data_IF_380026684643
#
_entry.id   IF_380026684643
#
_cell.length_a   1.000
_cell.length_b   1.000
_cell.length_c   1.000
_cell.angle_alpha   90.00
_cell.angle_beta   90.00
_cell.angle_gamma   90.00
#
_symmetry.space_group_name_H-M   'P 1'
#
loop_
_entity.id
_entity.type
_entity.pdbx_description
1 polymer ?
#
# COMPACT_ATOMS: atom_id res chain seq x y z
N UNK A 1 4.46 43.46 27.29
CA UNK A 1 4.00 42.29 26.63
C UNK A 1 4.49 41.69 25.57
N UNK A 2 5.14 40.68 25.56
CA UNK A 2 5.76 40.04 24.18
C UNK A 2 4.81 39.61 23.21
N UNK A 3 5.10 40.19 21.99
CA UNK A 3 3.77 39.82 21.01
C UNK A 3 4.02 38.54 20.07
N UNK A 4 3.49 37.54 21.15
CA UNK A 4 3.30 36.09 20.59
C UNK A 4 2.93 36.37 18.94
N UNK A 5 3.39 35.40 18.29
CA UNK A 5 3.40 35.46 16.78
C UNK A 5 2.08 34.01 17.10
N UNK A 6 0.94 33.32 16.78
CA UNK A 6 0.11 32.37 16.53
C UNK A 6 0.00 31.82 14.73
N UNK A 7 0.56 30.94 14.63
CA UNK A 7 1.49 30.41 13.58
C UNK A 7 0.77 29.13 13.28
N UNK A 8 0.03 28.73 12.07
CA UNK A 8 -0.61 27.46 12.15
C UNK A 8 -0.04 26.56 11.21
N UNK A 9 0.14 25.48 11.82
CA UNK A 9 1.13 24.07 11.03
C UNK A 9 -0.16 23.25 10.60
N UNK A 10 -0.33 23.14 9.19
CA UNK A 10 -0.83 22.18 8.93
C UNK A 10 -0.04 21.14 7.88
N UNK A 11 -0.47 19.52 8.42
CA UNK A 11 0.44 18.42 7.84
C UNK A 11 -0.80 17.58 7.39
N UNK A 12 -0.93 17.50 6.21
CA UNK A 12 -2.20 16.59 5.71
C UNK A 12 -3.67 17.46 6.09
N UNK A 13 -4.45 16.47 6.62
CA UNK A 13 -5.48 16.63 7.16
C UNK A 13 -5.50 17.27 8.79
N UNK A 14 -4.50 17.44 8.65
CA UNK A 14 -4.58 18.16 10.72
C UNK A 14 -3.74 19.74 10.35
N UNK A 15 -3.82 19.99 11.65
CA UNK A 15 -3.37 21.59 11.21
C UNK A 15 -3.56 22.18 12.98
N UNK A 16 -2.84 22.34 13.29
CA UNK A 16 -2.32 22.90 14.83
C UNK A 16 -2.14 24.40 15.21
N UNK A 17 -2.26 25.63 15.92
CA UNK A 17 -1.50 26.55 15.54
C UNK A 17 -0.51 26.60 16.97
N UNK A 18 0.43 26.99 17.19
CA UNK A 18 1.82 27.27 17.64
C UNK A 18 2.38 28.63 17.53
N UNK A 19 2.62 29.50 18.90
CA UNK A 19 2.91 30.25 19.16
C UNK A 19 4.41 30.24 18.91
N UNK A 20 4.83 31.54 18.44
CA UNK A 20 6.03 31.95 18.18
C UNK A 20 6.69 33.26 18.59
N UNK A 21 7.65 33.59 19.10
CA UNK A 21 7.93 35.26 19.31
C UNK A 21 9.04 35.54 18.43
N UNK A 22 8.53 36.45 17.58
CA UNK A 22 8.78 37.07 16.51
C UNK A 22 10.60 37.55 16.14
N UNK A 23 10.76 37.49 17.11
CA UNK A 23 12.26 38.39 17.14
C UNK A 23 13.90 37.57 17.62
N UNK A 24 13.09 36.05 18.12
CA UNK A 24 14.19 35.11 18.52
C UNK A 24 14.80 34.18 17.01
N UNK A 25 16.08 34.35 17.33
CA UNK A 25 16.84 34.04 16.66
C UNK A 25 16.55 31.85 16.63
N UNK A 26 16.11 31.72 18.03
CA UNK A 26 15.71 30.27 17.54
C UNK A 26 14.33 29.91 17.31
N UNK A 27 13.61 30.64 17.43
CA UNK A 27 11.71 30.94 16.66
C UNK A 27 11.81 29.61 16.07
N UNK A 28 12.70 29.67 15.32
CA UNK A 28 12.75 28.22 14.19
C UNK A 28 12.37 26.70 15.21
N UNK A 29 13.36 26.50 15.74
CA UNK A 29 13.70 25.82 16.64
C UNK A 29 12.42 25.29 17.82
N UNK A 30 12.23 26.17 18.03
CA UNK A 30 10.86 26.33 18.85
C UNK A 30 9.53 25.61 18.54
N UNK A 31 9.52 26.36 17.26
CA UNK A 31 8.72 25.83 16.22
C UNK A 31 8.65 24.47 16.24
N UNK A 32 9.85 24.00 15.42
CA UNK A 32 9.91 22.93 15.25
C UNK A 32 9.70 22.01 16.45
N UNK A 33 10.20 22.47 17.51
CA UNK A 33 10.00 21.29 18.73
C UNK A 33 8.16 20.92 19.30
N UNK A 34 7.53 22.45 18.84
CA UNK A 34 5.86 22.12 18.72
C UNK A 34 5.54 21.02 18.38
N UNK A 35 5.83 21.40 16.84
CA UNK A 35 5.47 20.54 15.83
C UNK A 35 5.81 18.98 16.65
N UNK A 36 7.14 19.03 16.94
CA UNK A 36 7.56 17.42 17.49
C UNK A 36 6.25 16.56 18.15
N UNK A 37 5.83 17.19 19.46
CA UNK A 37 5.37 17.14 20.13
C UNK A 37 3.71 16.75 19.57
N UNK A 38 3.55 17.40 19.20
CA UNK A 38 1.96 17.36 18.12
C UNK A 38 2.40 16.43 17.57
N UNK A 39 3.07 16.42 16.63
CA UNK A 39 3.03 15.38 15.29
C UNK A 39 3.50 13.95 15.54
N UNK A 40 4.52 13.80 16.14
CA UNK A 40 5.74 13.52 16.58
C UNK A 40 6.80 13.17 15.45
N UNK A 41 7.05 14.16 14.64
CA UNK A 41 7.77 14.38 13.88
C UNK A 41 9.42 15.05 14.54
N UNK A 42 10.53 14.39 14.44
CA UNK A 42 11.50 15.20 15.10
C UNK A 42 12.14 16.03 14.07
N UNK A 43 12.37 17.13 14.95
CA UNK A 43 12.95 18.67 14.21
C UNK A 43 13.62 18.30 12.85
N UNK A 44 14.27 16.90 12.69
CA UNK A 44 15.35 16.71 11.28
C UNK A 44 14.51 16.30 10.37
N UNK A 45 13.66 15.35 10.83
CA UNK A 45 12.18 15.07 9.24
C UNK A 45 11.48 16.05 8.97
N UNK A 46 11.28 17.35 9.18
CA UNK A 46 10.59 18.53 9.16
C UNK A 46 10.96 19.38 8.14
N UNK A 47 10.55 19.31 7.00
CA UNK A 47 10.87 20.42 6.27
C UNK A 47 9.02 21.67 6.02
N UNK A 48 9.46 22.68 6.95
CA UNK A 48 8.48 23.47 6.80
C UNK A 48 8.40 24.71 5.44
N UNK A 49 7.21 24.77 5.16
CA UNK A 49 7.27 25.66 3.47
C UNK A 49 5.82 26.77 3.52
N UNK A 50 6.62 28.13 3.61
CA UNK A 50 5.31 29.16 3.45
C UNK A 50 5.70 29.89 1.72
N UNK A 51 3.98 29.49 1.31
CA UNK A 51 3.47 29.73 0.70
C UNK A 51 4.46 29.39 -0.70
N UNK A 52 4.86 28.22 -0.57
CA UNK A 52 5.91 27.56 -1.41
C UNK A 52 7.14 27.67 -1.67
N UNK A 53 7.93 28.71 -0.61
CA UNK A 53 9.36 28.91 -0.43
C UNK A 53 9.40 28.13 0.94
N UNK A 54 10.74 26.92 1.11
CA UNK A 54 11.18 26.81 2.26
C UNK A 54 11.79 27.75 3.40
N UNK A 55 11.24 27.41 4.65
CA UNK A 55 11.67 28.53 5.81
C UNK A 55 12.72 27.96 5.90
N UNK A 56 13.40 29.16 6.17
CA UNK A 56 15.00 29.52 7.28
C UNK A 56 15.32 29.95 8.19
N UNK A 57 15.85 30.49 8.70
CA UNK A 57 16.61 31.04 9.53
C UNK A 57 16.21 32.60 9.42
N UNK A 58 16.22 33.15 8.39
CA UNK A 58 16.04 33.92 7.98
C UNK A 58 14.79 34.83 7.28
N UNK A 59 13.72 33.74 7.48
CA UNK A 59 12.46 34.09 6.99
C UNK A 59 11.72 34.31 8.25
N UNK A 60 10.93 35.38 7.75
CA UNK A 60 9.97 36.92 9.03
C UNK A 60 8.60 35.67 8.38
N UNK A 61 8.60 35.43 9.76
CA UNK A 61 7.16 34.79 10.19
C UNK A 61 6.20 35.83 10.74
N UNK A 62 5.19 35.61 10.14
CA UNK A 62 3.78 37.01 10.67
C UNK A 62 2.55 36.26 11.68
N UNK A 63 2.22 37.04 11.95
CA UNK A 63 0.81 36.45 12.58
C UNK A 63 -0.05 35.91 11.80
N UNK A 64 -0.48 34.69 12.37
CA UNK A 64 -1.89 33.89 11.27
C UNK A 64 -1.28 33.33 10.28
N UNK A 65 0.07 33.30 10.17
CA UNK A 65 0.76 32.57 8.60
C UNK A 65 0.40 31.16 9.00
N UNK A 66 0.51 30.63 7.69
CA UNK A 66 -0.37 28.87 7.71
C UNK A 66 1.15 28.54 6.64
N UNK A 67 1.68 27.42 7.32
CA UNK A 67 2.83 26.77 7.17
C UNK A 67 2.46 25.20 6.64
N UNK A 68 3.10 24.78 5.79
CA UNK A 68 2.74 23.10 5.62
C UNK A 68 4.37 22.78 5.62
N UNK A 69 3.30 21.59 6.89
CA UNK A 69 4.80 20.85 7.40
C UNK A 69 5.20 19.90 6.25
N UNK A 70 6.19 19.67 5.63
CA UNK A 70 6.60 18.23 4.82
C UNK A 70 7.15 17.35 5.43
N UNK A 71 7.52 16.55 4.95
CA UNK A 71 8.34 15.37 5.71
C UNK A 71 9.16 15.36 4.72
N UNK A 72 10.67 15.19 4.86
CA UNK A 72 12.10 15.04 4.60
C UNK A 72 12.43 14.21 3.95
N UNK A 73 13.39 14.34 2.93
CA UNK A 73 13.90 13.18 2.55
C UNK A 73 14.51 11.87 3.25
N UNK A 74 14.86 12.55 4.49
CA UNK A 74 15.46 11.50 5.93
C UNK A 74 14.54 11.06 6.51
N UNK A 75 13.22 11.44 6.54
CA UNK A 75 12.64 10.59 6.67
C UNK A 75 11.60 9.56 6.14
N UNK A 76 12.29 9.47 4.08
CA UNK A 76 11.39 8.35 4.10
C UNK A 76 12.98 7.52 3.81
N UNK A 77 13.97 7.78 3.90
CA UNK A 77 15.71 7.13 4.41
C UNK A 77 15.12 6.48 5.61
N UNK A 78 14.92 6.50 6.41
CA UNK A 78 15.27 5.65 7.59
C UNK A 78 14.45 4.43 7.14
N UNK A 79 15.19 3.79 6.41
CA UNK A 79 14.19 1.90 6.26
C UNK A 79 13.64 1.89 8.00
N UNK A 80 12.80 1.49 7.85
CA UNK A 80 12.32 0.74 8.88
C UNK A 80 13.38 0.03 10.19
N UNK A 81 14.18 0.40 10.79
CA UNK A 81 15.36 -0.06 11.47
C UNK A 81 14.58 -1.35 12.48
N UNK A 82 14.61 -2.10 11.79
CA UNK A 82 14.62 -3.59 11.42
C UNK A 82 16.48 -3.81 12.30
N UNK A 83 16.46 -4.49 13.24
CA UNK A 83 17.62 -4.66 14.08
C UNK A 83 18.80 -5.21 13.02
N UNK A 84 19.68 -4.68 12.47
CA UNK A 84 20.48 -5.53 11.75
C UNK A 84 21.00 -6.76 12.52
N UNK A 85 20.77 -7.73 12.12
CA UNK A 85 21.10 -9.07 12.26
C UNK A 85 22.65 -9.32 12.77
N UNK A 86 22.91 -9.08 14.26
CA UNK A 86 24.52 -9.12 13.77
C UNK A 86 24.80 -10.44 13.87
N UNK A 87 25.91 -11.00 12.60
CA UNK A 87 26.16 -12.58 11.98
C UNK A 87 26.67 -13.28 13.21
N UNK A 88 27.48 -12.17 14.93
CA UNK A 88 28.30 -12.95 15.52
C UNK A 88 27.29 -13.00 16.83
N UNK A 89 25.83 -13.33 17.07
CA UNK A 89 25.22 -13.43 17.87
C UNK A 89 24.18 -14.52 17.18
N UNK A 90 24.55 -14.89 16.18
CA UNK A 90 23.73 -16.68 15.71
C UNK A 90 24.50 -17.82 16.60
N UNK A 91 23.51 -18.57 16.49
CA UNK A 91 23.65 -19.79 17.32
C UNK A 91 24.72 -20.58 16.33
N UNK A 92 25.44 -21.55 17.07
CA UNK A 92 26.47 -22.35 15.76
C UNK A 92 25.41 -23.21 15.20
N UNK A 93 24.83 -23.01 14.20
CA UNK A 93 24.26 -24.16 13.63
C UNK A 93 23.04 -23.06 12.47
N UNK A 94 23.15 -21.85 12.87
CA UNK A 94 22.06 -20.95 11.91
C UNK A 94 22.78 -20.01 10.86
N UNK A 95 22.24 -19.38 10.07
CA UNK A 95 22.67 -18.84 8.89
C UNK A 95 21.88 -17.67 8.26
N UNK A 96 22.23 -16.47 8.22
CA UNK A 96 21.37 -14.79 7.74
C UNK A 96 21.79 -14.87 6.48
N UNK A 97 20.51 -15.14 6.07
CA UNK A 97 19.93 -15.29 4.36
C UNK A 97 19.58 -13.50 4.37
N UNK A 98 20.26 -12.72 3.40
CA UNK A 98 20.00 -11.26 3.24
C UNK A 98 19.55 -11.34 1.58
N UNK A 99 17.88 -11.65 1.46
CA UNK A 99 17.23 -11.26 0.13
C UNK A 99 17.32 -10.24 -0.58
N UNK A 100 17.89 -9.87 -1.20
CA UNK A 100 17.77 -8.72 -2.13
C UNK A 100 16.60 -8.75 -2.91
N UNK A 101 15.73 -8.12 -3.48
CA UNK A 101 15.21 -7.59 -4.02
C UNK A 101 14.73 -5.93 -4.53
N UNK A 102 15.48 -5.46 -6.00
CA UNK A 102 15.73 -4.58 -6.69
C UNK A 102 16.36 -3.51 -5.26
N UNK A 103 15.87 -2.46 -4.46
CA UNK A 103 16.37 -1.91 -3.75
C UNK A 103 16.13 -2.28 -1.86
N UNK A 104 15.08 -2.89 -1.93
CA UNK A 104 14.65 -3.36 -0.61
C UNK A 104 15.57 -5.03 0.07
N UNK A 105 15.52 -4.79 1.15
CA UNK A 105 16.63 -5.89 1.57
C UNK A 105 15.74 -7.03 2.51
N UNK A 106 15.25 -8.13 2.57
CA UNK A 106 15.04 -8.74 3.85
C UNK A 106 15.74 -9.59 4.38
N UNK A 107 15.97 -9.21 5.91
CA UNK A 107 17.01 -10.56 6.25
C UNK A 107 16.42 -11.54 7.49
N UNK A 108 16.66 -12.62 6.73
CA UNK A 108 16.21 -14.08 7.18
C UNK A 108 17.33 -14.81 7.55
N UNK A 109 16.94 -15.53 8.79
CA UNK A 109 17.35 -16.82 9.79
C UNK A 109 16.83 -17.99 9.11
N UNK A 110 18.02 -19.08 9.10
CA UNK A 110 17.80 -19.86 8.95
C UNK A 110 18.44 -21.49 8.99
N UNK A 111 17.75 -22.47 9.84
CA UNK A 111 19.15 -23.55 10.21
C UNK A 111 19.94 -24.09 8.88
N UNK A 112 21.33 -24.36 9.21
CA UNK A 112 22.38 -24.75 8.37
C UNK A 112 21.44 -26.00 7.20
N UNK A 113 21.03 -27.04 7.99
CA UNK A 113 20.40 -27.75 7.40
C UNK A 113 19.13 -27.92 6.59
N UNK A 114 18.71 -26.36 6.36
CA UNK A 114 17.16 -26.23 5.39
C UNK A 114 17.63 -26.17 4.58
N UNK A 115 16.41 -26.36 3.38
CA UNK A 115 16.68 -26.19 2.20
C UNK A 115 16.36 -24.97 1.94
N UNK A 116 16.52 -24.79 0.70
CA UNK A 116 16.12 -23.36 -0.77
C UNK A 116 14.45 -23.24 -0.57
N UNK A 117 13.96 -24.50 -0.94
CA UNK A 117 12.86 -24.61 -0.55
C UNK A 117 11.87 -23.99 0.70
N UNK A 118 12.28 -24.05 1.72
CA UNK A 118 12.33 -23.52 2.62
C UNK A 118 12.11 -21.82 2.89
N UNK A 119 13.15 -21.72 2.54
CA UNK A 119 13.63 -20.07 2.17
C UNK A 119 12.64 -19.48 0.95
N UNK A 120 12.49 -20.29 -0.18
CA UNK A 120 11.41 -19.87 -0.70
C UNK A 120 9.80 -19.29 -0.42
N UNK A 121 9.59 -20.59 0.85
CA UNK A 121 8.49 -20.77 1.03
C UNK A 121 8.42 -19.20 2.31
N UNK A 122 9.27 -18.77 2.88
CA UNK A 122 9.25 -17.37 3.98
C UNK A 122 9.41 -16.63 3.40
N UNK A 123 10.41 -16.36 2.44
CA UNK A 123 9.98 -15.53 1.50
C UNK A 123 8.89 -14.86 0.41
N UNK A 124 8.24 -16.24 -0.28
CA UNK A 124 7.26 -15.90 -0.67
C UNK A 124 6.14 -15.30 0.17
N UNK A 125 5.89 -15.70 1.32
CA UNK A 125 5.11 -15.40 2.46
C UNK A 125 5.32 -13.83 2.77
N UNK A 126 6.48 -13.53 3.22
CA UNK A 126 6.73 -12.51 3.35
C UNK A 126 6.30 -11.45 1.99
N UNK A 127 6.55 -11.85 0.68
CA UNK A 127 6.44 -11.13 -0.67
C UNK A 127 5.31 -10.92 -0.78
N UNK A 128 3.93 -11.71 0.03
CA UNK A 128 2.47 -12.13 -0.31
C UNK A 128 2.60 -12.80 -1.24
N UNK A 129 3.10 -13.84 -2.10
CA UNK A 129 2.94 -14.58 -3.15
C UNK A 129 2.47 -16.14 -2.67
N UNK A 130 1.44 -16.19 -3.80
CA UNK A 130 0.78 -17.51 -3.33
C UNK A 130 1.67 -19.40 -3.65
N UNK A 131 2.51 -19.14 -4.51
CA UNK A 131 3.66 -20.33 -4.41
C UNK A 131 5.27 -20.17 -4.01
N UNK A 132 5.76 -20.72 -3.87
CA UNK A 132 7.15 -20.79 -3.53
C UNK A 132 7.48 -20.85 -4.94
N UNK A 133 6.98 -21.23 -5.96
CA UNK A 133 7.53 -21.60 -7.17
C UNK A 133 7.74 -20.11 -7.78
N UNK A 134 7.18 -19.32 -7.46
CA UNK A 134 6.75 -17.88 -7.90
C UNK A 134 8.20 -17.48 -7.99
N UNK A 135 9.21 -17.38 -6.95
CA UNK A 135 10.46 -16.97 -6.47
C UNK A 135 11.54 -17.75 -7.36
N UNK A 136 12.42 -17.09 -8.13
CA UNK A 136 13.64 -17.66 -7.97
C UNK A 136 15.00 -17.01 -7.57
N UNK A 137 15.63 -18.03 -6.59
CA UNK A 137 16.22 -17.59 -5.58
C UNK A 137 17.67 -17.54 -6.93
N UNK A 138 18.37 -16.84 -6.52
CA UNK A 138 19.88 -16.55 -7.30
C UNK A 138 21.14 -16.06 -6.31
N UNK A 139 22.11 -17.07 -5.58
CA UNK A 139 23.11 -16.84 -5.21
C UNK A 139 24.28 -17.15 -5.90
N UNK A 140 25.57 -16.00 -5.84
CA UNK A 140 26.27 -16.10 -6.76
C UNK A 140 26.46 -16.23 -8.02
N UNK A 141 25.11 -15.45 -8.67
CA UNK A 141 24.84 -16.12 -9.87
C UNK A 141 24.44 -17.18 -10.17
N UNK A 142 24.03 -18.17 -9.12
CA UNK A 142 23.82 -19.76 -10.15
C UNK A 142 22.13 -18.81 -9.38
N UNK A 143 21.12 -20.62 -9.25
CA UNK A 143 20.02 -20.45 -9.47
C UNK A 143 19.95 -22.06 -8.59
N UNK A 144 20.49 -22.26 -7.32
CA UNK A 144 20.29 -23.58 -6.78
C UNK A 144 18.89 -23.98 -6.51
N UNK A 145 18.51 -25.52 -7.17
CA UNK A 145 17.43 -26.26 -6.90
C UNK A 145 16.54 -26.28 -5.69
N UNK A 146 15.75 -26.67 -5.36
CA UNK A 146 14.70 -26.52 -4.24
C UNK A 146 15.70 -27.40 -3.56
N UNK A 147 15.78 -28.82 -3.76
CA UNK A 147 16.30 -29.42 -2.48
C UNK A 147 18.02 -28.95 -1.98
N UNK A 148 18.56 -27.99 -2.43
CA UNK A 148 20.02 -27.49 -2.25
C UNK A 148 19.79 -27.44 -0.99
N UNK A 149 20.79 -28.09 -0.20
CA UNK A 149 20.61 -27.48 1.74
C UNK A 149 21.94 -26.27 1.34
N UNK A 150 21.46 -25.18 2.77
CA UNK A 150 21.74 -24.19 2.70
C UNK A 150 23.58 -24.07 2.94
N UNK A 151 23.93 -25.49 3.97
CA UNK A 151 24.93 -25.69 4.15
C UNK A 151 26.50 -25.47 2.86
N UNK A 152 25.51 -26.29 1.23
CA UNK A 152 26.61 -26.14 0.75
C UNK A 152 26.53 -25.09 -0.36
N UNK A 153 25.28 -23.99 0.07
CA UNK A 153 25.47 -22.51 -0.34
C UNK A 153 25.68 -21.72 0.66
N UNK A 154 26.37 -21.66 1.38
CA UNK A 154 27.11 -20.56 2.19
C UNK A 154 28.44 -21.11 2.70
N UNK A 155 28.95 -22.77 2.48
CA UNK A 155 30.33 -23.16 2.52
C UNK A 155 30.40 -22.82 4.38
N UNK A 156 31.65 -22.33 4.45
CA UNK A 156 32.09 -21.93 6.53
C UNK A 156 31.48 -20.38 6.14
N UNK A 157 30.49 -20.06 5.67
CA UNK A 157 29.98 -18.10 5.61
C UNK A 157 28.85 -18.57 6.62
N UNK A 158 29.06 -17.51 7.53
CA UNK A 158 27.63 -17.54 8.50
C UNK A 158 26.77 -16.48 8.05
N UNK A 159 26.76 -15.88 6.61
CA UNK A 159 25.76 -15.36 5.67
C UNK A 159 25.80 -15.24 4.33
N UNK A 160 24.89 -15.35 3.73
CA UNK A 160 24.40 -16.15 2.42
C UNK A 160 23.93 -14.97 1.66
N UNK A 161 24.00 -14.03 0.72
CA UNK A 161 23.37 -12.70 -0.25
C UNK A 161 23.25 -13.65 -1.07
N UNK A 162 21.37 -13.36 -1.10
CA UNK A 162 20.39 -14.23 -2.20
C UNK A 162 19.52 -12.85 -2.93
N UNK A 163 19.72 -12.70 -3.81
CA UNK A 163 18.50 -11.94 -5.22
C UNK A 163 17.41 -12.96 -5.43
N UNK A 164 16.29 -12.40 -4.92
CA UNK A 164 14.66 -12.83 -5.13
C UNK A 164 14.70 -12.10 -6.52
N UNK A 165 14.10 -12.76 -7.23
CA UNK A 165 13.26 -12.37 -9.14
C UNK A 165 11.89 -13.15 -8.51
N UNK A 166 11.61 -12.99 -9.28
CA UNK A 166 10.10 -13.16 -9.38
C UNK A 166 9.82 -14.28 -11.44
N UNK A 167 9.86 -15.04 -10.73
CA UNK A 167 9.58 -15.63 -12.48
C UNK A 167 8.72 -15.32 -13.63
N UNK A 168 9.04 -15.41 -15.17
CA UNK A 168 8.28 -14.63 -15.92
C UNK A 168 6.97 -15.05 -15.70
N UNK A 169 6.16 -13.62 -16.37
CA UNK A 169 4.58 -13.26 -16.03
C UNK A 169 3.99 -13.34 -14.37
N UNK A 170 4.86 -13.36 -13.59
CA UNK A 170 4.47 -13.49 -12.22
C UNK A 170 3.88 -12.23 -11.21
N UNK A 171 4.68 -11.34 -12.34
CA UNK A 171 4.59 -9.57 -11.83
C UNK A 171 2.60 -9.47 -12.25
N UNK A 172 2.44 -9.48 -13.47
CA UNK A 172 1.13 -9.74 -14.49
C UNK A 172 0.11 -10.25 -13.38
N UNK A 173 0.71 -11.44 -12.90
CA UNK A 173 -0.19 -12.02 -11.42
C UNK A 173 -0.74 -10.99 -10.34
N UNK A 174 0.49 -10.35 -9.87
CA UNK A 174 0.51 -9.61 -8.73
C UNK A 174 -0.08 -8.76 -9.36
N UNK A 175 0.08 -7.91 -10.11
CA UNK A 175 -1.09 -6.73 -10.81
C UNK A 175 -2.08 -6.93 -11.06
N UNK A 176 -2.60 -8.28 -11.44
CA UNK A 176 -4.21 -8.66 -11.93
C UNK A 176 -4.40 -8.96 -10.60
N UNK A 177 -3.69 -9.61 -9.21
CA UNK A 177 -4.66 -9.69 -7.93
C UNK A 177 -4.46 -8.44 -7.44
N UNK A 178 -3.47 -7.32 -7.98
CA UNK A 178 -3.82 -6.03 -7.09
C UNK A 178 -5.22 -5.48 -7.80
N UNK A 179 -5.16 -5.16 -8.88
CA UNK A 179 -6.63 -4.75 -9.74
C UNK A 179 -7.77 -5.96 -9.37
N UNK A 180 -7.33 -6.80 -9.10
CA UNK A 180 -8.69 -7.19 -8.43
C UNK A 180 -9.47 -6.94 -7.03
N UNK A 181 -8.28 -6.81 -6.20
CA UNK A 181 -8.50 -5.90 -4.63
C UNK A 181 -8.97 -4.57 -4.99
N UNK A 182 -8.85 -4.04 -6.01
CA UNK A 182 -9.04 -2.49 -6.49
C UNK A 182 -10.41 -2.63 -6.54
N UNK A 183 -10.56 -3.46 -7.77
CA UNK A 183 -12.35 -3.79 -8.26
C UNK A 183 -13.47 -4.22 -7.04
N UNK A 184 -12.84 -5.11 -6.08
CA UNK A 184 -13.42 -5.53 -5.18
C UNK A 184 -14.19 -4.51 -4.54
N UNK A 185 -13.30 -3.93 -3.74
CA UNK A 185 -13.37 -1.98 -3.09
C UNK A 185 -14.37 -1.46 -3.77
N UNK A 186 -14.27 -1.45 -4.99
CA UNK A 186 -15.10 -0.32 -6.07
C UNK A 186 -16.53 -1.24 -6.40
N UNK A 187 -16.54 -2.44 -6.33
CA UNK A 187 -17.96 -3.01 -5.95
C UNK A 187 -18.39 -3.13 -4.39
N UNK A 188 -17.95 -2.95 -3.90
CA UNK A 188 -18.29 -2.61 -2.05
C UNK A 188 -18.99 -1.08 -1.70
N UNK A 189 -18.48 -0.50 -2.79
CA UNK A 189 -18.54 0.83 -2.34
C UNK A 189 -19.28 1.73 -3.26
N UNK A 190 -19.95 0.58 -4.39
CA UNK A 190 -21.05 0.76 -5.27
C UNK A 190 -22.53 0.17 -4.66
N UNK A 191 -22.13 -0.77 -4.13
CA UNK A 191 -23.06 -1.80 -3.13
C UNK A 191 -23.48 -0.78 -2.05
N UNK A 192 -22.78 0.24 -1.30
CA UNK A 192 -23.20 0.78 -0.33
C UNK A 192 -23.71 1.80 -1.01
N UNK A 193 -23.10 2.44 -1.83
CA UNK A 193 -24.08 3.60 -2.56
C UNK A 193 -25.53 3.07 -2.63
N UNK A 194 -25.69 1.92 -4.08
CA UNK A 194 -27.03 1.76 -4.10
C UNK A 194 -27.87 1.51 -2.70
N UNK A 195 -27.17 0.70 -1.99
CA UNK A 195 -28.51 0.82 -0.47
C UNK A 195 -28.61 2.36 0.51
N UNK A 196 -27.45 3.05 0.01
CA UNK A 196 -28.12 4.27 0.64
C UNK A 196 -29.13 5.36 -0.29
N UNK A 197 -29.15 4.84 -1.63
CA UNK A 197 -29.83 5.34 -3.10
C UNK A 197 -31.51 5.05 -2.34
N UNK A 198 -31.63 3.23 -2.70
CA UNK A 198 -32.76 2.80 -1.67
C UNK A 198 -33.37 3.53 -0.52
N UNK A 199 -32.38 3.58 0.78
CA UNK A 199 -32.79 3.89 2.04
C UNK A 199 -33.67 5.46 1.74
N UNK A 200 -33.12 6.48 1.03
CA UNK A 200 -33.33 7.49 0.31
C UNK A 200 -34.70 7.98 -0.34
N UNK A 201 -34.69 7.26 -1.45
CA UNK A 201 -35.73 7.55 -1.97
C UNK A 201 -37.00 6.49 -1.10
N UNK A 202 -37.01 5.38 0.11
CA UNK A 202 -37.90 4.85 0.67
C UNK A 202 -38.45 5.77 1.54
N UNK A 203 -37.38 6.66 1.98
CA UNK A 203 -38.07 7.96 2.64
C UNK A 203 -37.88 9.24 2.29
N UNK A 204 -38.50 8.71 1.26
CA UNK A 204 -38.61 10.41 0.07
C UNK A 204 -37.40 12.01 0.64
N UNK A 205 -36.01 11.23 1.05
CA UNK A 205 -35.83 12.37 1.66
C UNK A 205 -34.21 12.93 0.26
N UNK A 206 -34.94 12.45 -1.10
CA UNK A 206 -33.87 12.67 -2.42
C UNK A 206 -35.43 13.18 -3.38
N UNK A 207 -35.19 13.95 -4.63
CA UNK A 207 -35.88 14.49 -5.48
C UNK A 207 -35.58 13.37 -6.42
N UNK A 208 -36.61 13.33 -7.40
CA UNK A 208 -37.00 12.22 -8.45
C UNK A 208 -35.83 12.24 -9.13
N UNK A 209 -35.33 13.38 -9.74
CA UNK A 209 -34.37 14.07 -10.72
C UNK A 209 -32.67 13.31 -10.28
N UNK A 210 -32.55 13.84 -8.45
CA UNK A 210 -31.60 13.53 -7.45
C UNK A 210 -31.25 12.13 -7.81
N UNK A 211 -32.59 11.41 -7.54
CA UNK A 211 -32.56 9.82 -7.44
C UNK A 211 -31.82 9.18 -8.53
N UNK A 212 -32.72 9.56 -9.95
CA UNK A 212 -32.35 8.92 -11.00
C UNK A 212 -31.30 8.87 -11.59
N UNK A 213 -30.37 9.96 -11.49
CA UNK A 213 -29.19 10.63 -11.60
C UNK A 213 -28.41 9.59 -11.02
N UNK A 214 -28.66 9.17 -9.70
CA UNK A 214 -27.66 8.39 -8.44
C UNK A 214 -27.85 7.27 -9.01
N UNK A 215 -29.03 6.63 -9.46
CA UNK A 215 -29.48 5.18 -9.82
C UNK A 215 -28.57 5.10 -11.38
N UNK A 216 -28.56 6.06 -12.23
CA UNK A 216 -28.00 5.83 -13.21
C UNK A 216 -26.61 5.49 -13.26
N UNK A 217 -26.09 6.33 -12.35
CA UNK A 217 -24.89 6.52 -12.07
C UNK A 217 -23.82 5.28 -11.21
N UNK A 218 -24.94 4.32 -10.49
CA UNK A 218 -25.13 3.42 -9.97
C UNK A 218 -24.75 2.33 -10.97
N UNK A 219 -25.71 2.33 -11.95
CA UNK A 219 -25.73 1.39 -13.00
C UNK A 219 -24.55 1.22 -13.92
N UNK A 220 -23.99 2.54 -14.38
CA UNK A 220 -22.77 2.50 -14.91
C UNK A 220 -22.06 2.15 -14.62
N UNK A 221 -21.97 2.57 -13.15
CA UNK A 221 -20.12 1.79 -12.13
C UNK A 221 -20.57 0.66 -12.57
N UNK A 222 -21.30 -0.47 -11.74
CA UNK A 222 -21.90 -1.79 -12.00
C UNK A 222 -21.18 -2.40 -13.29
N UNK A 223 -22.07 -1.87 -14.42
CA UNK A 223 -21.44 -2.20 -16.10
C UNK A 223 -20.11 -2.36 -15.99
N UNK A 224 -19.53 -1.09 -15.78
CA UNK A 224 -17.74 -1.04 -15.41
C UNK A 224 -16.94 -1.82 -14.90
N UNK A 225 -17.54 -2.02 -13.48
CA UNK A 225 -16.82 -3.07 -13.08
C UNK A 225 -17.24 -4.45 -13.22
N UNK A 226 -18.54 -4.98 -13.95
CA UNK A 226 -18.80 -6.32 -14.21
C UNK A 226 -17.23 -6.10 -15.73
N UNK A 227 -17.65 -5.34 -16.63
CA UNK A 227 -16.48 -5.47 -17.73
C UNK A 227 -14.87 -5.94 -17.49
N UNK A 228 -14.93 -4.74 -16.27
CA UNK A 228 -13.59 -4.87 -15.98
C UNK A 228 -12.83 -6.43 -15.00
N UNK A 229 -13.81 -6.93 -14.63
CA UNK A 229 -13.83 -7.65 -13.98
C UNK A 229 -13.67 -9.51 -14.66
N UNK A 230 -13.98 -8.98 -15.81
CA UNK A 230 -14.35 -10.31 -17.05
C UNK A 230 -12.94 -10.19 -17.76
N UNK A 231 -12.43 -9.05 -17.99
CA UNK A 231 -11.10 -8.87 -18.41
C UNK A 231 -10.18 -9.32 -17.36
N UNK A 232 -9.85 -9.84 -16.08
CA UNK A 232 -9.07 -9.99 -15.13
C UNK A 232 -9.26 -11.96 -15.09
N UNK A 233 -10.75 -12.00 -15.15
CA UNK A 233 -11.22 -13.39 -15.47
C UNK A 233 -10.47 -14.15 -16.66
N UNK A 234 -10.25 -13.11 -17.70
CA UNK A 234 -9.87 -13.45 -18.75
C UNK A 234 -8.00 -13.36 -18.80
N UNK A 235 -7.50 -12.41 -18.00
CA UNK A 235 -5.88 -12.80 -18.22
C UNK A 235 -5.30 -13.83 -17.24
N UNK A 236 -6.55 -14.12 -15.59
CA UNK A 236 -5.99 -15.17 -15.05
C UNK A 236 -6.54 -17.07 -15.48
N UNK A 237 -7.58 -16.87 -16.37
CA UNK A 237 -7.96 -17.78 -17.59
C UNK A 237 -6.81 -18.49 -18.29
N UNK A 238 -5.98 -17.43 -19.07
CA UNK A 238 -5.33 -17.26 -20.43
C UNK A 238 -4.10 -18.01 -19.86
N UNK A 239 -4.02 -18.18 -18.95
CA UNK A 239 -2.49 -18.58 -18.38
C UNK A 239 -2.17 -20.08 -19.43
N UNK A 240 -1.21 -19.99 -19.92
CA UNK A 240 -0.96 -21.57 -20.75
C UNK A 240 -1.02 -22.92 -19.98
N UNK A 241 -0.46 -23.71 -20.25
CA UNK A 241 -0.52 -24.79 -19.23
C UNK A 241 0.65 -24.89 -18.45
N UNK A 242 1.70 -24.42 -18.63
CA UNK A 242 3.29 -24.05 -17.84
C UNK A 242 3.20 -22.65 -16.87
N UNK A 243 2.19 -21.85 -16.75
CA UNK A 243 1.97 -20.74 -16.65
C UNK A 243 2.13 -21.07 -14.98
N UNK A 244 2.18 -19.45 -14.72
CA UNK A 244 1.79 -19.39 -13.05
C UNK A 244 0.08 -19.69 -13.24
N UNK A 245 -0.56 -20.42 -12.56
CA UNK A 245 -2.39 -20.09 -12.59
C UNK A 245 -2.69 -19.62 -11.47
N UNK A 246 -3.62 -18.82 -11.48
CA UNK A 246 -4.30 -18.44 -10.34
C UNK A 246 -4.72 -19.54 -9.21
N UNK A 247 -4.32 -19.01 -7.98
CA UNK A 247 -5.53 -20.31 -7.38
C UNK A 247 -6.74 -20.26 -7.50
N UNK A 248 -7.66 -21.74 -7.63
CA UNK A 248 -8.92 -22.11 -7.76
C UNK A 248 -9.67 -21.08 -6.58
N UNK A 249 -9.15 -20.54 -5.40
CA UNK A 249 -9.53 -19.43 -4.59
C UNK A 249 -10.32 -18.30 -5.25
N UNK A 250 -8.70 -17.80 -6.22
CA UNK A 250 -8.89 -15.98 -6.61
C UNK A 250 -9.71 -16.26 -8.26
N UNK A 251 -10.06 -17.82 -8.68
CA UNK A 251 -10.99 -17.79 -10.20
C UNK A 251 -12.31 -17.68 -9.32
N UNK A 252 -12.51 -18.62 -8.50
CA UNK A 252 -13.82 -18.94 -7.82
C UNK A 252 -14.51 -17.17 -7.01
N UNK A 253 -13.36 -16.15 -6.19
CA UNK A 253 -13.71 -14.89 -5.73
C UNK A 253 -14.00 -13.77 -7.42
N UNK A 254 -13.56 -13.71 -7.97
CA UNK A 254 -13.41 -12.73 -9.57
C UNK A 254 -15.08 -13.55 -10.22
N UNK A 255 -15.45 -14.99 -10.47
CA UNK A 255 -16.78 -15.40 -10.70
C UNK A 255 -17.64 -14.93 -9.85
N UNK A 256 -17.93 -15.17 -8.38
CA UNK A 256 -18.15 -14.09 -7.64
C UNK A 256 -18.53 -12.55 -7.20
N UNK A 257 -17.83 -12.19 -8.21
CA UNK A 257 -17.41 -10.64 -7.81
C UNK A 257 -18.65 -10.02 -9.21
N UNK A 258 -18.15 -11.08 -10.60
CA UNK A 258 -19.00 -10.28 -11.83
C UNK A 258 -20.32 -11.20 -11.35
N UNK A 259 -20.74 -12.20 -11.16
CA UNK A 259 -21.95 -11.88 -10.74
C UNK A 259 -22.76 -11.11 -9.51
N UNK A 260 -21.89 -10.45 -8.51
CA UNK A 260 -22.41 -9.39 -7.94
C UNK A 260 -22.50 -8.05 -8.45
N UNK A 261 -21.63 -7.93 -9.04
CA UNK A 261 -21.41 -6.78 -10.30
C UNK A 261 -22.64 -6.57 -11.06
N UNK A 262 -22.74 -7.71 -11.75
CA UNK A 262 -24.14 -7.98 -12.24
C UNK A 262 -25.93 -8.03 -11.92
N UNK A 263 -25.56 -8.42 -10.62
CA UNK A 263 -26.57 -8.33 -10.05
C UNK A 263 -26.74 -7.16 -9.51
N UNK A 264 -25.66 -6.19 -8.81
CA UNK A 264 -25.96 -4.59 -8.50
C UNK A 264 -26.59 -3.72 -9.77
N UNK A 265 -25.88 -4.09 -11.16
CA UNK A 265 -26.50 -3.11 -12.41
C UNK A 265 -28.08 -3.62 -12.58
N UNK A 266 -28.33 -4.93 -12.51
CA UNK A 266 -29.62 -5.13 -12.63
C UNK A 266 -30.46 -5.08 -11.59
N UNK A 267 -30.20 -4.67 -10.66
CA UNK A 267 -30.93 -3.86 -9.38
C UNK A 267 -31.20 -2.31 -9.30
N UNK A 268 -30.19 -1.52 -10.04
CA UNK A 268 -30.14 -0.58 -10.22
C UNK A 268 -30.78 0.13 -11.26
N UNK A 269 -31.06 -1.25 -12.56
CA UNK A 269 -31.66 -1.28 -13.61
C UNK A 269 -33.22 -1.13 -13.30
N UNK A 270 -33.30 -2.37 -12.31
CA UNK A 270 -35.69 -2.15 -11.97
C UNK A 270 -35.41 -1.15 -11.07
N UNK A 271 -34.88 -0.40 -10.44
CA UNK A 271 -35.43 0.77 -9.96
C UNK A 271 -35.54 2.30 -10.61
N UNK A 272 -34.30 2.24 -11.78
CA UNK A 272 -34.83 3.31 -12.80
C UNK A 272 -35.86 2.97 -13.63
N UNK A 273 -36.00 1.73 -14.00
CA UNK A 273 -37.63 1.46 -14.32
C UNK A 273 -39.26 1.72 -14.06
N UNK A 274 -38.97 1.09 -12.46
CA UNK A 274 -39.97 1.72 -11.39
C UNK A 274 -39.85 3.38 -11.52
N UNK A 275 -38.79 3.66 -11.01
CA UNK A 275 -38.87 5.23 -10.83
C UNK A 275 -39.29 6.04 -11.88
N UNK A 276 -38.96 5.95 -13.17
CA UNK A 276 -39.19 6.67 -14.62
C UNK A 276 -40.57 6.45 -14.82
N UNK A 277 -41.26 5.31 -14.25
CA UNK A 277 -42.34 4.64 -15.02
C UNK A 277 -43.47 5.61 -14.51
N UNK A 278 -43.24 5.94 -13.01
CA UNK A 278 -43.78 6.82 -11.99
C UNK A 278 -43.50 8.44 -11.90
#
# INVERSE_FOLDING_TARGET
>A
MADELQVTVVFGKLSTSVAVAPQDPEALEHLKAGICDQFQLEPKFQRLVLRGRDVSSSSVLTDGCKLLLLRNRAFHEQPSASKRIDVNELEDGLLLMQVFRGKSRYDVIFPRSGSVLDVKKKVSAVLGLSSPQALRLVVKGKTPTDETVLETLAGTKRAIKAMALLQAQQHVMQEKEEDLRELLNELASAQAALQRVQRQMARNFTSRDESLFELSRVLDEGQRIAGNLELVKQYLCGAKKTGPRASDQTLAAVTQAIEKANALAEAAQGLLETHSAY
#
